data_IF_849674813106
#
_entry.id   IF_849674813106
#
_cell.length_a   1.000
_cell.length_b   1.000
_cell.length_c   1.000
_cell.angle_alpha   90.00
_cell.angle_beta   90.00
_cell.angle_gamma   90.00
#
_symmetry.space_group_name_H-M   'P 1'
#
loop_
_entity.id
_entity.type
_entity.pdbx_description
1 polymer ?
#
# COMPACT_ATOMS: atom_id res chain seq x y z
N UNK A 1 14.98 -1.75 -16.42
CA UNK A 1 14.33 -1.48 -15.28
C UNK A 1 13.27 -1.43 -14.90
N UNK A 2 13.31 -2.35 -13.70
CA UNK A 2 12.07 -3.10 -13.43
C UNK A 2 10.78 -2.26 -12.98
N UNK A 3 9.53 -2.48 -13.28
CA UNK A 3 8.29 -1.44 -12.67
C UNK A 3 7.66 -2.75 -11.90
N UNK A 4 6.69 -2.10 -11.04
CA UNK A 4 5.51 -2.47 -9.99
C UNK A 4 4.20 -1.67 -10.03
N UNK A 5 3.45 -2.52 -10.39
CA UNK A 5 2.24 -1.38 -9.95
C UNK A 5 0.86 -1.62 -8.89
N UNK A 6 0.71 -0.95 -8.25
CA UNK A 6 -0.26 -1.02 -6.84
C UNK A 6 -1.30 -0.34 -7.34
N UNK A 7 -2.66 -1.39 -7.26
CA UNK A 7 -3.43 -0.62 -8.09
C UNK A 7 -4.50 -0.76 -6.63
N UNK A 8 -5.04 -0.18 -6.39
CA UNK A 8 -6.18 0.69 -4.97
C UNK A 8 -7.26 -0.71 -5.81
N UNK A 9 -8.01 -1.24 -4.30
CA UNK A 9 -9.60 -1.23 -4.96
C UNK A 9 -10.17 -0.49 -5.85
N UNK A 10 -10.95 -0.72 -6.64
CA UNK A 10 -12.54 -0.48 -7.34
C UNK A 10 -13.57 -0.98 -7.10
N UNK A 11 -14.66 -0.36 -6.25
CA UNK A 11 -15.93 -1.04 -6.11
C UNK A 11 -16.65 0.03 -7.24
N UNK A 12 -18.07 -1.72 -7.64
CA UNK A 12 -18.75 -1.02 -8.81
C UNK A 12 -20.39 -0.35 -7.74
N UNK A 13 -20.73 0.31 -8.36
CA UNK A 13 -22.19 1.17 -7.77
C UNK A 13 -23.21 0.57 -7.48
N UNK A 14 -23.69 -0.77 -8.43
CA UNK A 14 -24.54 -1.91 -8.58
C UNK A 14 -24.11 -3.11 -7.34
N UNK A 15 -23.31 -3.26 -6.30
CA UNK A 15 -23.26 -3.65 -6.06
C UNK A 15 -24.20 -3.73 -4.60
N UNK A 16 -25.49 -4.33 -4.44
CA UNK A 16 -26.24 -3.97 -2.88
C UNK A 16 -25.30 -3.71 -1.38
N UNK A 17 -23.77 -4.37 -1.51
CA UNK A 17 -23.31 -4.16 -0.14
C UNK A 17 -22.94 -2.96 0.06
N UNK A 18 -22.92 -2.04 0.89
CA UNK A 18 -23.18 -0.59 1.03
C UNK A 18 -21.69 -0.96 1.51
N UNK A 19 -21.17 -0.16 0.30
CA UNK A 19 -19.32 -0.28 0.22
C UNK A 19 -19.16 0.80 1.45
N UNK A 20 -18.78 -0.07 2.30
CA UNK A 20 -18.28 0.75 3.93
C UNK A 20 -17.14 1.54 3.12
N UNK A 21 -17.11 2.73 2.55
CA UNK A 21 -16.06 3.29 2.27
C UNK A 21 -14.43 2.75 2.71
N UNK A 22 -13.58 2.08 1.74
CA UNK A 22 -12.69 1.41 2.77
C UNK A 22 -11.79 2.12 2.56
N UNK A 23 -11.16 3.14 3.49
CA UNK A 23 -9.68 4.09 2.73
C UNK A 23 -8.70 3.17 3.58
N UNK A 24 -7.68 2.70 2.46
CA UNK A 24 -6.67 1.75 2.53
C UNK A 24 -5.41 2.79 2.44
N UNK A 25 -4.94 2.76 3.10
CA UNK A 25 -2.99 3.11 3.19
C UNK A 25 -1.96 2.16 2.82
N UNK A 26 -1.01 2.44 2.48
CA UNK A 26 -0.35 1.33 2.22
C UNK A 26 1.37 2.43 2.27
N UNK A 27 1.94 1.52 3.21
CA UNK A 27 3.35 2.07 3.90
C UNK A 27 4.42 1.18 3.65
N UNK A 28 5.91 2.26 2.90
CA UNK A 28 6.97 1.11 3.06
C UNK A 28 7.05 1.09 4.49
N UNK A 29 7.70 0.07 4.78
CA UNK A 29 8.29 -0.37 6.15
C UNK A 29 9.67 -1.35 6.44
N UNK A 30 10.39 -1.10 7.77
CA UNK A 30 11.17 -2.46 8.13
C UNK A 30 10.70 -3.65 8.21
N UNK A 31 12.05 -4.44 7.93
CA UNK A 31 11.61 -6.16 7.82
C UNK A 31 10.67 -6.26 9.25
N UNK A 32 11.25 -5.45 10.51
CA UNK A 32 10.76 -5.75 11.46
C UNK A 32 9.73 -5.66 11.27
N UNK A 33 9.01 -4.07 11.23
CA UNK A 33 7.60 -3.71 11.31
C UNK A 33 6.72 -4.56 10.34
N UNK A 34 7.13 -5.41 8.64
CA UNK A 34 6.55 -5.97 8.44
C UNK A 34 6.35 -7.42 8.98
N UNK A 35 7.26 -7.87 9.42
CA UNK A 35 6.85 -9.50 10.17
C UNK A 35 6.19 -8.83 11.47
N UNK A 36 5.87 -8.04 12.02
CA UNK A 36 5.27 -7.91 13.29
C UNK A 36 4.13 -7.29 13.06
N UNK A 37 3.83 -6.87 12.02
CA UNK A 37 2.53 -6.24 11.30
C UNK A 37 2.20 -5.07 12.23
N UNK A 38 3.46 -3.80 12.65
CA UNK A 38 2.90 -3.02 12.94
C UNK A 38 4.17 -1.58 12.70
N UNK A 39 3.34 -0.14 12.72
CA UNK A 39 4.09 0.79 12.09
C UNK A 39 4.85 1.51 13.19
N UNK A 40 6.25 1.65 12.54
CA UNK A 40 7.09 2.04 13.81
C UNK A 40 7.70 3.94 12.99
N UNK A 41 8.27 4.30 13.24
CA UNK A 41 8.56 5.74 13.38
C UNK A 41 9.75 6.19 11.85
N UNK A 42 9.62 4.93 10.97
CA UNK A 42 10.42 4.67 9.91
C UNK A 42 9.41 4.50 8.74
N UNK A 43 8.37 3.88 9.11
CA UNK A 43 7.60 3.50 8.24
C UNK A 43 6.99 4.89 7.17
N UNK A 44 6.97 4.60 6.37
CA UNK A 44 6.94 5.96 5.09
C UNK A 44 5.20 5.72 4.41
N UNK A 45 4.29 6.54 4.32
CA UNK A 45 3.84 6.45 3.37
C UNK A 45 4.14 6.64 2.30
N UNK A 46 2.92 5.40 1.32
CA UNK A 46 3.10 4.99 0.25
C UNK A 46 2.35 5.04 -0.94
N UNK A 47 1.32 5.05 -0.64
CA UNK A 47 -0.21 5.00 -1.41
C UNK A 47 -1.58 5.38 -0.36
N UNK A 48 -1.79 6.38 -0.66
CA UNK A 48 -3.26 6.02 0.01
C UNK A 48 -4.57 6.11 -1.09
N UNK A 49 -5.61 5.33 -0.55
CA UNK A 49 -6.89 4.87 -1.42
C UNK A 49 -7.69 5.17 -0.31
N UNK A 50 -8.03 6.85 -1.18
CA UNK A 50 -9.04 6.93 -0.49
C UNK A 50 -10.70 7.59 -0.73
N UNK A 51 -10.51 6.67 -2.21
CA UNK A 51 -11.33 7.37 -3.66
C UNK A 51 -11.63 5.74 -4.21
N UNK A 52 -12.76 5.12 -3.70
CA UNK A 52 -13.21 3.90 -4.02
C UNK A 52 -14.15 4.12 -5.22
N UNK A 53 -14.81 4.54 -5.28
CA UNK A 53 -15.90 5.49 -6.19
C UNK A 53 -15.31 5.64 -7.65
N UNK A 54 -13.75 5.89 -7.98
CA UNK A 54 -13.13 6.93 -9.37
C UNK A 54 -13.29 5.68 -10.34
N UNK A 55 -14.13 5.94 -11.46
CA UNK A 55 -14.51 5.44 -12.66
C UNK A 55 -12.95 5.00 -12.95
N UNK A 56 -11.51 5.36 -12.92
CA UNK A 56 -10.43 4.68 -13.28
C UNK A 56 -9.82 4.01 -11.80
N UNK A 57 -9.12 3.39 -11.90
CA UNK A 57 -8.84 3.23 -9.96
C UNK A 57 -7.14 3.31 -9.63
N UNK A 58 -6.69 4.44 -8.76
CA UNK A 58 -5.58 4.96 -8.74
C UNK A 58 -4.52 4.14 -8.60
N UNK A 59 -3.34 4.04 -9.26
CA UNK A 59 -2.87 3.15 -9.63
C UNK A 59 -1.27 4.06 -9.28
N UNK A 60 -0.34 3.45 -8.98
CA UNK A 60 1.15 3.89 -8.31
C UNK A 60 1.92 2.87 -8.97
N UNK A 61 3.03 3.43 -9.35
CA UNK A 61 4.11 2.71 -10.28
C UNK A 61 5.25 2.94 -9.53
N UNK A 62 6.15 2.07 -8.68
CA UNK A 62 6.90 1.92 -8.27
C UNK A 62 8.14 1.61 -9.95
N UNK A 63 9.14 2.34 -9.51
CA UNK A 63 10.36 2.23 -10.39
C UNK A 63 11.50 1.76 -10.11
N UNK A 64 12.29 0.66 -9.84
CA UNK A 64 13.33 -0.02 -9.36
C UNK A 64 14.77 1.05 -9.81
N UNK A 65 15.10 2.09 -9.09
CA UNK A 65 16.04 2.44 -9.07
C UNK A 65 17.16 3.16 -7.81
N UNK A 66 18.39 3.39 -7.92
CA UNK A 66 18.94 4.09 -6.38
C UNK A 66 18.79 5.01 -6.53
N UNK A 67 18.42 5.61 -7.53
CA UNK A 67 18.38 7.23 -6.77
C UNK A 67 17.02 7.69 -7.12
N UNK A 68 16.22 8.68 -6.49
CA UNK A 68 15.00 9.33 -6.53
C UNK A 68 15.30 10.40 -7.66
N UNK A 69 14.24 11.13 -8.59
CA UNK A 69 14.07 12.49 -8.82
C UNK A 69 13.54 13.32 -7.93
N UNK A 70 12.59 12.96 -7.08
CA UNK A 70 11.98 13.41 -6.05
C UNK A 70 12.88 13.02 -4.68
N UNK A 71 12.45 14.63 -4.23
CA UNK A 71 13.18 14.76 -2.94
C UNK A 71 12.13 13.73 -1.93
N UNK A 72 12.41 12.75 -0.96
CA UNK A 72 12.23 12.03 -0.15
C UNK A 72 11.19 11.08 -0.83
N UNK A 73 11.80 10.96 -2.19
CA UNK A 73 11.30 9.43 -3.43
C UNK A 73 11.73 8.15 -2.61
N UNK A 74 11.41 7.12 -3.11
CA UNK A 74 11.38 5.56 -2.38
C UNK A 74 13.02 5.07 -3.49
N UNK A 75 13.83 4.82 -3.13
CA UNK A 75 14.97 4.43 -3.87
C UNK A 75 15.91 3.09 -3.20
N UNK A 76 16.22 2.36 -4.68
CA UNK A 76 15.68 0.79 -4.42
C UNK A 76 17.36 0.28 -4.99
N UNK A 77 17.80 -0.54 -4.16
CA UNK A 77 19.56 -1.17 -4.00
C UNK A 77 19.13 -2.53 -4.49
N UNK A 78 20.29 -2.82 -5.44
CA UNK A 78 20.20 -4.63 -5.94
C UNK A 78 21.19 -4.88 -4.57
N UNK A 79 19.74 -6.41 -4.29
CA UNK A 79 20.33 -7.20 -3.45
C UNK A 79 19.60 -7.04 -2.12
N UNK A 80 19.02 -5.72 -2.21
CA UNK A 80 18.18 -5.38 -0.78
C UNK A 80 16.49 -6.06 -1.11
N UNK A 81 16.19 -6.13 0.08
CA UNK A 81 14.63 -6.53 0.35
C UNK A 81 13.72 -5.23 0.81
N UNK A 82 12.75 -5.18 -0.20
CA UNK A 82 11.51 -4.08 0.68
C UNK A 82 10.55 -4.39 0.96
N UNK A 83 9.90 -3.95 1.68
CA UNK A 83 8.49 -4.62 2.44
C UNK A 83 7.47 -3.61 2.53
N UNK A 84 6.20 -3.65 1.95
CA UNK A 84 4.69 -3.14 2.23
C UNK A 84 3.85 -3.89 3.19
N UNK A 85 3.29 -2.75 4.35
CA UNK A 85 2.14 -3.38 4.95
C UNK A 85 0.57 -2.11 4.43
N UNK A 86 -0.33 -2.69 4.69
CA UNK A 86 -1.50 -2.13 4.37
C UNK A 86 -2.13 -2.10 5.64
N UNK A 87 -2.80 -0.57 5.78
CA UNK A 87 -3.76 -0.80 7.09
C UNK A 87 -5.10 -0.04 6.32
N UNK A 88 -6.22 -0.77 6.46
CA UNK A 88 -7.56 -0.60 6.46
C UNK A 88 -8.17 -0.26 7.53
N UNK A 89 -9.10 0.76 7.13
CA UNK A 89 -10.09 1.46 8.06
C UNK A 89 -11.81 1.37 7.43
N UNK A 90 -12.25 0.22 7.70
CA UNK A 90 -13.88 0.05 8.01
C UNK A 90 -14.46 1.62 8.53
N UNK A 91 -15.10 2.25 8.22
CA UNK A 91 -15.75 3.03 8.55
C UNK A 91 -17.49 2.52 9.94
N UNK A 92 -17.59 1.13 9.86
CA UNK A 92 -18.44 0.45 10.66
C UNK A 92 -18.06 -0.88 11.30
N UNK A 93 -16.58 -0.79 11.58
CA UNK A 93 -15.86 -2.14 12.79
C UNK A 93 -14.56 -1.38 13.31
N UNK A 94 -15.18 -1.11 14.51
CA UNK A 94 -14.07 -1.12 15.10
C UNK A 94 -12.99 -2.20 15.02
N UNK A 95 -12.67 -3.09 14.32
CA UNK A 95 -11.33 -3.72 14.06
C UNK A 95 -10.24 -3.68 13.35
N UNK A 96 -9.19 -3.82 14.35
CA UNK A 96 -7.94 -3.48 13.75
C UNK A 96 -7.73 -4.75 13.13
N UNK A 97 -7.83 -4.97 12.00
CA UNK A 97 -7.19 -6.17 11.03
C UNK A 97 -6.06 -6.15 10.20
N UNK A 98 -5.18 -5.35 10.56
CA UNK A 98 -3.98 -5.58 9.46
C UNK A 98 -4.19 -6.62 8.59
N UNK A 99 -3.89 -6.78 7.46
CA UNK A 99 -3.87 -8.20 6.54
C UNK A 99 -2.45 -7.54 6.06
N UNK A 100 -1.67 -8.21 6.20
CA UNK A 100 -0.17 -8.92 5.46
C UNK A 100 -0.26 -9.28 4.43
N UNK A 101 0.05 -8.61 3.54
CA UNK A 101 -0.11 -8.27 1.56
C UNK A 101 1.65 -9.39 1.61
N UNK A 102 1.45 -10.64 2.17
CA UNK A 102 3.14 -10.58 1.67
C UNK A 102 2.75 -11.48 0.15
N UNK A 103 3.55 -10.02 -0.82
CA UNK A 103 4.13 -10.63 -1.97
C UNK A 103 5.73 -10.88 -1.64
N UNK A 104 6.10 -12.42 -1.62
CA UNK A 104 7.75 -12.74 -1.82
C UNK A 104 7.22 -13.05 -3.46
N UNK A 105 8.14 -11.94 -3.50
CA UNK A 105 8.95 -12.29 -4.71
C UNK A 105 9.98 -12.93 -4.76
N UNK A 106 9.73 -14.51 -5.24
CA UNK A 106 10.78 -15.17 -5.60
C UNK A 106 11.47 -15.12 -7.17
#
# INVERSE_FOLDING_TARGET
>A
MDTMDIVCPKYNSNSEHSVEKEWLIVYQVSDLSFMNCELDSRSQVFLVCDSPLQKIPLTHRIVFRPFSPLPNGFEYQPGRSYYFISELFLHTLKLWNIYSIFYSIV
#
